data_IF_881925273522
#
_entry.id   IF_881925273522
#
_cell.length_a   1.000
_cell.length_b   1.000
_cell.length_c   1.000
_cell.angle_alpha   90.00
_cell.angle_beta   90.00
_cell.angle_gamma   90.00
#
_symmetry.space_group_name_H-M   'P 1'
#
loop_
_entity.id
_entity.type
_entity.pdbx_description
1 polymer ?
#
# COMPACT_ATOMS: atom_id res chain seq x y z
N UNK A 1 -20.10 -16.13 -44.71
CA UNK A 1 -19.95 -15.14 -44.77
C UNK A 1 -20.01 -15.71 -42.89
N UNK A 2 -21.46 -15.30 -43.12
CA UNK A 2 -21.88 -15.69 -41.10
C UNK A 2 -21.19 -16.65 -40.23
N UNK A 3 -20.63 -17.96 -40.87
CA UNK A 3 -20.24 -18.55 -39.83
C UNK A 3 -18.75 -18.52 -39.30
N UNK A 4 -18.36 -17.31 -40.65
CA UNK A 4 -16.81 -16.77 -40.32
C UNK A 4 -16.59 -15.67 -39.06
N UNK A 5 -17.81 -14.75 -38.99
CA UNK A 5 -18.13 -14.21 -38.26
C UNK A 5 -18.42 -14.27 -37.20
N UNK A 6 -18.90 -15.41 -36.77
CA UNK A 6 -19.49 -16.44 -35.33
C UNK A 6 -18.08 -16.56 -34.83
N UNK A 7 -17.17 -17.41 -35.60
CA UNK A 7 -16.18 -17.95 -35.47
C UNK A 7 -15.01 -17.30 -34.35
N UNK A 8 -14.86 -16.28 -35.64
CA UNK A 8 -13.85 -14.65 -34.92
C UNK A 8 -14.67 -14.28 -33.81
N UNK A 9 -15.55 -14.07 -33.29
CA UNK A 9 -16.55 -13.69 -32.41
C UNK A 9 -16.44 -14.38 -31.16
N UNK A 10 -16.26 -15.73 -31.02
CA UNK A 10 -16.26 -16.59 -30.28
C UNK A 10 -14.59 -16.70 -29.52
N UNK A 11 -13.71 -16.84 -31.14
CA UNK A 11 -12.69 -16.86 -30.39
C UNK A 11 -12.47 -15.37 -29.67
N UNK A 12 -12.80 -14.09 -30.19
CA UNK A 12 -12.41 -12.51 -29.26
C UNK A 12 -12.75 -12.91 -28.21
N UNK A 13 -14.20 -13.53 -27.99
CA UNK A 13 -14.70 -13.87 -26.41
C UNK A 13 -13.98 -14.73 -25.76
N UNK A 14 -13.26 -15.45 -26.09
CA UNK A 14 -12.43 -16.36 -25.30
C UNK A 14 -11.34 -16.04 -24.98
N UNK A 15 -10.75 -14.94 -26.07
CA UNK A 15 -9.56 -14.75 -25.37
C UNK A 15 -9.72 -13.28 -24.17
N UNK A 16 -10.52 -12.65 -24.70
CA UNK A 16 -11.34 -11.67 -24.04
C UNK A 16 -11.35 -12.55 -22.58
N UNK A 17 -12.45 -13.07 -22.24
CA UNK A 17 -12.71 -13.43 -20.72
C UNK A 17 -11.47 -14.68 -20.16
N UNK A 18 -10.15 -14.64 -21.19
CA UNK A 18 -9.07 -15.43 -20.38
C UNK A 18 -8.24 -14.47 -20.20
N UNK A 19 -8.37 -13.29 -20.87
CA UNK A 19 -7.45 -12.11 -20.32
C UNK A 19 -8.10 -11.37 -19.09
N UNK A 20 -9.32 -11.30 -18.75
CA UNK A 20 -10.10 -11.05 -17.76
C UNK A 20 -9.60 -11.60 -16.77
N UNK A 21 -9.66 -12.78 -16.83
CA UNK A 21 -9.72 -14.26 -15.14
C UNK A 21 -7.96 -13.66 -15.25
N UNK A 22 -7.27 -13.58 -15.98
CA UNK A 22 -5.91 -13.48 -15.24
C UNK A 22 -5.54 -12.02 -14.82
N UNK A 23 -5.80 -11.20 -15.36
CA UNK A 23 -5.72 -9.36 -14.58
C UNK A 23 -6.88 -9.40 -13.75
N UNK A 24 -7.80 -10.00 -13.05
CA UNK A 24 -8.25 -10.21 -12.10
C UNK A 24 -7.28 -10.60 -10.87
N UNK A 25 -7.21 -11.67 -11.25
CA UNK A 25 -5.74 -12.62 -10.21
C UNK A 25 -4.99 -11.74 -10.34
N UNK A 26 -4.28 -11.40 -11.19
CA UNK A 26 -2.57 -10.24 -10.92
C UNK A 26 -3.28 -8.87 -9.70
N UNK A 27 -4.81 -8.27 -10.14
CA UNK A 27 -4.61 -7.35 -9.48
C UNK A 27 -5.13 -8.09 -7.64
N UNK A 28 -5.33 -8.76 -7.35
CA UNK A 28 -5.66 -9.73 -5.89
C UNK A 28 -4.23 -9.50 -5.54
N UNK A 29 -3.00 -10.14 -6.37
CA UNK A 29 -1.70 -10.19 -5.66
C UNK A 29 -1.06 -9.10 -5.22
N UNK A 30 -1.52 -7.66 -5.96
CA UNK A 30 -0.97 -6.20 -5.56
C UNK A 30 -1.83 -5.56 -4.71
N UNK A 31 -2.47 -6.27 -4.53
CA UNK A 31 -3.63 -5.52 -3.09
C UNK A 31 -2.72 -6.47 -1.80
N UNK A 32 -2.70 -7.60 -1.45
CA UNK A 32 -1.82 -8.23 -0.75
C UNK A 32 -0.56 -7.69 -0.37
N UNK A 33 0.06 -7.56 -1.14
CA UNK A 33 1.50 -6.82 -1.35
C UNK A 33 1.53 -5.30 -0.82
N UNK A 34 0.71 -4.30 -0.69
CA UNK A 34 0.45 -3.28 -0.68
C UNK A 34 0.14 -3.13 0.67
N UNK A 35 -1.08 -4.06 0.77
CA UNK A 35 -1.07 -4.24 2.50
C UNK A 35 -0.43 -5.14 3.50
N UNK A 36 0.45 -5.64 2.98
CA UNK A 36 1.34 -6.02 3.84
C UNK A 36 2.82 -5.26 3.80
N UNK A 37 2.79 -4.38 2.99
CA UNK A 37 4.11 -3.20 2.74
C UNK A 37 3.17 -2.30 3.70
N UNK A 38 2.23 -1.78 3.51
CA UNK A 38 1.90 -0.58 4.66
C UNK A 38 1.48 -1.40 5.99
N UNK A 39 1.69 -2.53 6.00
CA UNK A 39 2.01 -2.77 7.70
C UNK A 39 3.38 -3.15 8.27
N UNK A 40 4.30 -3.47 7.15
CA UNK A 40 5.85 -3.53 7.35
C UNK A 40 6.46 -1.69 8.05
N UNK A 41 6.05 -1.08 7.25
CA UNK A 41 5.70 0.51 7.41
C UNK A 41 5.88 0.92 8.89
N UNK A 42 4.41 1.12 9.03
CA UNK A 42 3.94 0.91 10.27
C UNK A 42 4.59 0.44 11.44
N UNK A 43 5.24 -0.92 11.71
CA UNK A 43 5.90 -1.26 12.28
C UNK A 43 7.55 -0.92 12.60
N UNK A 44 8.19 -1.15 11.35
CA UNK A 44 9.09 -0.06 11.73
C UNK A 44 9.30 0.95 12.76
N UNK A 45 8.40 2.10 12.27
CA UNK A 45 8.24 3.86 12.39
C UNK A 45 8.11 3.43 13.99
N UNK A 46 7.34 2.18 14.43
CA UNK A 46 6.63 2.33 16.35
C UNK A 46 7.99 1.44 16.74
N UNK A 47 8.66 0.73 15.99
CA UNK A 47 10.38 0.31 16.69
C UNK A 47 11.22 1.51 16.81
N UNK A 48 11.42 2.08 15.73
CA UNK A 48 12.00 3.33 15.58
C UNK A 48 12.12 4.61 16.96
N UNK A 49 10.38 5.08 17.14
CA UNK A 49 10.39 5.46 18.37
C UNK A 49 10.24 5.03 19.52
N UNK A 50 10.48 3.91 19.46
CA UNK A 50 10.97 3.26 21.02
C UNK A 50 12.31 3.35 21.37
N UNK A 51 13.31 3.50 20.22
CA UNK A 51 14.49 3.52 21.13
C UNK A 51 14.28 4.90 21.75
N UNK A 52 15.53 5.04 23.09
CA UNK A 52 15.60 5.62 23.75
C UNK A 52 16.68 6.64 23.50
N UNK A 53 17.03 7.12 22.20
CA UNK A 53 18.02 7.86 21.19
C UNK A 53 17.13 8.93 20.71
N UNK A 54 15.68 8.41 20.65
CA UNK A 54 14.77 9.09 19.61
C UNK A 54 14.48 10.38 20.60
N UNK A 55 14.54 11.84 20.24
CA UNK A 55 13.75 12.87 21.20
C UNK A 55 12.77 13.43 19.97
N UNK A 56 11.60 13.29 21.04
CA UNK A 56 10.54 13.99 20.44
C UNK A 56 10.53 15.54 20.11
N UNK A 57 10.41 16.41 19.32
CA UNK A 57 10.86 17.75 18.77
C UNK A 57 9.04 18.39 19.04
N UNK A 58 8.97 19.00 20.26
CA UNK A 58 7.83 19.78 20.52
C UNK A 58 7.84 21.36 19.58
N UNK A 59 6.67 21.84 18.48
CA UNK A 59 7.06 23.03 18.43
C UNK A 59 6.39 23.99 19.48
N UNK A 60 7.54 24.97 19.60
CA UNK A 60 7.36 25.99 20.52
C UNK A 60 6.41 27.34 19.93
N UNK A 61 5.67 27.84 20.95
CA UNK A 61 5.09 28.93 20.15
C UNK A 61 5.89 30.41 19.27
N UNK A 62 7.42 30.16 19.66
CA UNK A 62 8.42 31.37 18.91
C UNK A 62 8.62 30.23 17.09
N UNK A 63 7.93 29.20 17.63
CA UNK A 63 8.18 28.59 16.25
C UNK A 63 9.16 27.96 15.50
N UNK A 64 10.45 27.69 16.99
CA UNK A 64 11.31 27.25 16.99
C UNK A 64 11.46 25.22 17.57
N UNK A 65 11.77 24.38 17.23
CA UNK A 65 11.47 22.80 17.66
C UNK A 65 12.48 22.24 19.01
N UNK A 66 11.89 22.00 19.96
CA UNK A 66 13.15 21.74 21.07
C UNK A 66 12.52 20.73 21.51
N UNK A 67 13.54 19.70 22.39
CA UNK A 67 13.42 18.52 22.57
C UNK A 67 12.04 18.38 23.81
N UNK A 68 11.34 17.84 24.12
CA UNK A 68 10.74 17.93 25.22
C UNK A 68 11.46 17.54 26.46
N UNK A 69 10.88 18.58 27.21
CA UNK A 69 11.74 18.38 28.56
C UNK A 69 11.33 16.75 29.10
N UNK A 70 11.86 15.96 30.03
CA UNK A 70 11.59 15.07 30.56
C UNK A 70 10.64 14.81 31.83
N UNK A 71 10.52 16.22 32.17
CA UNK A 71 9.19 16.22 33.48
C UNK A 71 7.91 16.39 33.13
N UNK A 72 7.24 16.32 31.39
CA UNK A 72 6.49 16.72 31.24
C UNK A 72 5.55 15.24 31.09
N UNK A 73 6.24 14.03 31.09
CA UNK A 73 5.79 12.39 31.22
C UNK A 73 5.24 12.27 32.41
N UNK A 74 4.31 12.74 33.38
CA UNK A 74 4.27 12.51 34.36
C UNK A 74 2.15 12.45 34.28
#
# INVERSE_FOLDING_TARGET
MLLRVIIFAAIGLFILYGLRRIWFDWSNKFKDDEETARRLRRERDLAERQRPDVIDLKRDNDGTFRPRDKNERH
#
